data_IF_553225567374
#
_entry.id   IF_553225567374
#
_cell.length_a   1.000
_cell.length_b   1.000
_cell.length_c   1.000
_cell.angle_alpha   90.00
_cell.angle_beta   90.00
_cell.angle_gamma   90.00
#
_symmetry.space_group_name_H-M   'P 1'
#
loop_
_entity.id
_entity.type
_entity.pdbx_description
1 polymer ?
#
# COMPACT_ATOMS: atom_id res chain seq x y z
N UNK A 1 63.88 -38.78 -11.14
CA UNK A 1 62.39 -38.23 -12.16
C UNK A 1 61.08 -37.75 -11.04
N UNK A 2 60.88 -36.31 -10.82
CA UNK A 2 59.80 -36.04 -10.73
C UNK A 2 58.81 -35.61 -11.54
N UNK A 3 57.84 -36.09 -11.20
CA UNK A 3 56.25 -35.93 -11.77
C UNK A 3 55.79 -35.00 -10.82
N UNK A 4 55.37 -34.04 -11.69
CA UNK A 4 54.69 -32.66 -11.56
C UNK A 4 53.52 -33.20 -12.02
N UNK A 5 52.08 -33.36 -11.24
CA UNK A 5 50.71 -33.45 -11.34
C UNK A 5 50.18 -32.03 -11.24
N UNK A 6 49.60 -31.40 -12.68
CA UNK A 6 49.03 -30.68 -12.85
C UNK A 6 47.61 -30.66 -12.27
N UNK A 7 46.55 -29.99 -11.29
CA UNK A 7 45.65 -30.25 -10.84
C UNK A 7 45.00 -28.83 -11.41
N UNK A 8 44.13 -29.29 -12.96
CA UNK A 8 43.56 -27.84 -13.35
C UNK A 8 41.96 -27.62 -12.55
N UNK A 9 41.53 -26.52 -12.11
CA UNK A 9 40.39 -26.75 -11.29
C UNK A 9 39.92 -25.77 -11.82
N UNK A 10 38.39 -26.29 -12.81
CA UNK A 10 37.74 -25.92 -13.58
C UNK A 10 36.93 -24.80 -12.66
N UNK A 11 36.41 -23.57 -12.82
CA UNK A 11 35.64 -22.68 -12.11
C UNK A 11 34.27 -22.75 -12.85
N UNK A 12 33.45 -23.26 -12.16
CA UNK A 12 32.04 -23.39 -12.35
C UNK A 12 31.03 -22.41 -12.06
N UNK A 13 31.44 -21.23 -13.03
CA UNK A 13 30.89 -19.74 -12.98
C UNK A 13 29.01 -19.91 -13.07
N UNK A 14 28.54 -20.34 -11.87
CA UNK A 14 26.67 -20.56 -12.00
C UNK A 14 26.57 -18.81 -12.32
N UNK A 15 26.20 -18.61 -13.60
CA UNK A 15 25.10 -17.22 -13.49
C UNK A 15 24.22 -17.61 -12.52
N UNK A 16 23.50 -16.66 -11.60
CA UNK A 16 21.86 -16.72 -10.87
C UNK A 16 21.21 -15.86 -12.24
N UNK A 17 20.74 -16.45 -12.69
CA UNK A 17 19.70 -15.75 -13.47
C UNK A 17 18.70 -14.89 -12.33
N UNK A 18 18.82 -13.75 -11.98
CA UNK A 18 17.76 -13.15 -11.27
C UNK A 18 16.62 -12.62 -12.39
N UNK A 19 15.46 -13.48 -11.89
CA UNK A 19 13.96 -13.41 -12.71
C UNK A 19 13.68 -11.84 -12.01
N UNK A 20 13.94 -10.64 -13.48
CA UNK A 20 13.15 -9.32 -13.35
C UNK A 20 12.04 -9.58 -13.38
N UNK A 21 10.99 -9.40 -12.04
CA UNK A 21 9.69 -9.16 -12.54
C UNK A 21 9.63 -8.51 -14.20
N UNK A 22 8.82 -8.64 -15.08
CA UNK A 22 8.40 -7.86 -16.04
C UNK A 22 7.29 -6.91 -15.87
N UNK A 23 7.29 -5.24 -16.39
CA UNK A 23 6.11 -4.55 -16.26
C UNK A 23 4.76 -5.07 -16.48
N UNK A 24 4.99 -6.20 -16.66
CA UNK A 24 3.44 -6.40 -17.26
C UNK A 24 2.61 -7.21 -16.21
N UNK A 25 4.17 -8.14 -15.42
CA UNK A 25 3.42 -9.19 -14.07
C UNK A 25 3.32 -7.96 -13.19
N UNK A 26 4.31 -6.72 -13.13
CA UNK A 26 4.04 -5.53 -11.84
C UNK A 26 2.83 -5.01 -11.85
N UNK A 27 2.41 -4.99 -13.02
CA UNK A 27 1.25 -4.04 -13.47
C UNK A 27 -0.03 -5.55 -13.05
N UNK A 28 0.23 -6.37 -13.11
CA UNK A 28 -1.05 -7.18 -12.70
C UNK A 28 -1.32 -7.81 -11.24
N UNK A 29 -0.29 -7.88 -11.19
CA UNK A 29 -0.03 -7.80 -9.23
C UNK A 29 -0.59 -6.59 -8.72
N UNK A 30 -0.51 -5.84 -9.45
CA UNK A 30 -0.68 -4.11 -8.48
C UNK A 30 -2.34 -4.08 -8.33
N UNK A 31 -3.01 -4.84 -9.84
CA UNK A 31 -4.28 -4.54 -10.16
C UNK A 31 -4.69 -5.87 -9.24
N UNK A 32 -4.28 -6.99 -8.10
CA UNK A 32 -5.01 -7.52 -7.48
C UNK A 32 -5.83 -7.58 -6.90
N UNK A 33 -5.90 -6.20 -6.60
CA UNK A 33 -7.19 -5.20 -4.93
C UNK A 33 -8.20 -4.52 -5.76
N UNK A 34 -7.93 -4.32 -7.40
CA UNK A 34 -8.92 -3.55 -7.96
C UNK A 34 -10.12 -4.60 -8.13
N UNK A 35 -11.38 -4.20 -7.92
CA UNK A 35 -12.89 -4.52 -8.29
C UNK A 35 -12.57 -4.43 -9.93
N UNK A 36 -13.07 -5.73 -9.85
CA UNK A 36 -13.48 -6.40 -11.24
C UNK A 36 -13.94 -4.70 -12.78
N UNK A 37 -14.78 -4.57 -12.21
CA UNK A 37 -15.38 -3.17 -13.18
C UNK A 37 -13.95 -2.13 -13.27
N UNK A 38 -13.84 -1.99 -12.26
CA UNK A 38 -12.47 -0.75 -12.45
C UNK A 38 -11.37 -1.13 -12.67
N UNK A 39 -10.80 -2.32 -12.80
CA UNK A 39 -9.69 -2.79 -13.06
C UNK A 39 -9.18 -2.33 -14.63
N UNK A 40 -9.92 -2.47 -15.94
CA UNK A 40 -9.11 -2.23 -16.78
C UNK A 40 -8.66 -0.38 -16.91
N UNK A 41 -9.55 0.32 -16.61
CA UNK A 41 -9.30 1.51 -16.46
C UNK A 41 -8.53 2.31 -15.15
N UNK A 42 -7.84 0.94 -14.57
CA UNK A 42 -7.52 2.28 -13.36
C UNK A 42 -6.13 2.63 -13.86
N UNK A 43 -5.10 3.40 -13.03
CA UNK A 43 -4.08 3.82 -13.14
C UNK A 43 -2.96 2.89 -12.13
N UNK A 44 -2.31 2.31 -12.97
CA UNK A 44 -0.96 1.45 -11.85
C UNK A 44 0.14 2.71 -12.22
N UNK A 45 0.84 3.04 -10.57
CA UNK A 45 2.02 3.26 -10.53
C UNK A 45 2.99 2.30 -9.47
N UNK A 46 4.12 2.82 -9.25
CA UNK A 46 5.32 2.48 -8.84
C UNK A 46 5.91 3.70 -7.94
N UNK A 47 6.00 3.66 -6.90
CA UNK A 47 6.65 4.12 -5.80
C UNK A 47 8.22 4.01 -5.93
N UNK A 48 8.87 4.93 -5.91
CA UNK A 48 10.15 5.40 -6.02
C UNK A 48 10.72 5.35 -4.28
N UNK A 49 11.90 5.12 -4.03
CA UNK A 49 13.12 5.08 -2.55
C UNK A 49 12.47 6.76 -2.33
N UNK A 50 12.46 7.65 -3.21
CA UNK A 50 12.68 9.24 -2.21
C UNK A 50 11.12 9.68 -2.30
N UNK A 51 9.93 8.81 -2.60
CA UNK A 51 8.75 9.07 -2.16
C UNK A 51 7.77 9.79 -2.84
N UNK A 52 8.58 9.90 -4.62
CA UNK A 52 8.04 10.11 -5.77
C UNK A 52 7.64 8.32 -6.79
N UNK A 53 6.67 8.45 -7.60
CA UNK A 53 6.37 7.52 -8.49
C UNK A 53 6.70 7.48 -9.77
N UNK A 54 6.65 6.31 -10.19
CA UNK A 54 6.87 6.30 -11.90
C UNK A 54 5.05 6.20 -12.24
N UNK A 55 4.80 6.34 -13.38
CA UNK A 55 3.27 5.78 -14.15
C UNK A 55 3.32 4.46 -14.70
N UNK A 56 3.24 3.26 -14.55
CA UNK A 56 3.77 2.06 -15.17
C UNK A 56 2.10 2.07 -16.37
N UNK A 57 0.98 2.11 -16.20
CA UNK A 57 -0.06 2.31 -16.74
C UNK A 57 -0.76 3.64 -16.81
N UNK A 58 -0.99 4.34 -16.99
CA UNK A 58 -2.12 5.63 -17.40
C UNK A 58 -3.27 4.72 -17.03
N UNK A 59 -4.32 5.10 -16.68
CA UNK A 59 -5.70 4.69 -16.48
C UNK A 59 -7.07 6.24 -16.97
N UNK A 60 -8.30 5.24 -17.03
CA UNK A 60 -9.17 6.28 -17.69
C UNK A 60 -9.91 6.20 -16.44
N UNK A 61 -9.93 5.58 -15.35
CA UNK A 61 -11.04 6.23 -14.28
C UNK A 61 -10.03 6.72 -13.23
N UNK A 62 -10.87 6.79 -12.09
CA UNK A 62 -10.18 7.77 -11.19
C UNK A 62 -9.61 6.40 -10.07
N UNK A 63 -9.04 5.09 -9.97
CA UNK A 63 -9.02 4.29 -9.02
C UNK A 63 -7.04 4.27 -9.56
N UNK A 64 -6.27 4.10 -8.25
CA UNK A 64 -4.50 3.99 -9.11
C UNK A 64 -4.24 2.71 -8.03
N UNK A 65 -3.37 1.83 -8.57
CA UNK A 65 -3.28 0.63 -8.03
C UNK A 65 -1.62 0.54 -8.13
N UNK A 66 -1.34 0.16 -6.67
CA UNK A 66 0.22 -0.06 -6.39
C UNK A 66 0.48 -1.04 -5.48
N UNK A 67 1.91 -1.42 -6.13
CA UNK A 67 2.47 -2.46 -4.85
C UNK A 67 3.12 -1.65 -3.36
N UNK A 68 2.97 -2.54 -2.57
CA UNK A 68 3.39 -2.37 -0.92
C UNK A 68 4.25 -3.11 -0.47
N UNK A 69 4.83 -4.28 -1.46
CA UNK A 69 5.67 -5.49 -0.77
C UNK A 69 6.83 -4.66 -0.44
N UNK A 70 7.63 -5.01 0.27
CA UNK A 70 9.03 -4.17 0.88
C UNK A 70 9.34 -3.60 2.04
N UNK A 71 8.08 -2.57 1.86
CA UNK A 71 8.31 -1.69 3.01
C UNK A 71 7.99 -2.63 4.35
N UNK A 72 8.50 -1.47 5.52
CA UNK A 72 8.41 -2.08 6.87
C UNK A 72 7.20 -2.26 7.49
N UNK A 73 7.03 -3.06 7.76
CA UNK A 73 5.44 -3.76 8.68
C UNK A 73 4.44 -4.42 7.25
N UNK A 74 5.32 -4.67 5.91
CA UNK A 74 4.16 -5.28 5.41
C UNK A 74 4.59 -6.70 4.76
N UNK A 75 3.43 -7.38 4.98
CA UNK A 75 3.47 -9.03 3.99
C UNK A 75 3.85 -9.27 2.90
N UNK A 76 4.68 -10.00 2.77
CA UNK A 76 5.41 -10.68 1.95
C UNK A 76 4.73 -9.68 0.46
N UNK A 77 3.05 -10.61 0.41
CA UNK A 77 2.23 -9.85 -0.91
C UNK A 77 1.39 -8.69 -0.21
N UNK A 78 1.50 -7.54 -0.63
CA UNK A 78 0.82 -6.27 -0.23
C UNK A 78 0.55 -5.37 -1.42
N UNK A 79 -0.69 -5.11 -1.75
CA UNK A 79 -0.76 -3.92 -2.55
C UNK A 79 -2.30 -3.17 -1.91
N UNK A 80 -2.64 -1.82 -2.61
CA UNK A 80 -3.54 -1.07 -2.89
C UNK A 80 -3.96 -0.36 -3.45
N UNK A 81 -5.33 -0.16 -3.57
CA UNK A 81 -5.62 0.76 -4.24
C UNK A 81 -6.52 1.66 -3.96
N UNK A 82 -6.80 2.86 -4.04
CA UNK A 82 -7.55 4.47 -3.79
C UNK A 82 -7.93 5.23 -5.04
N UNK A 83 -8.29 6.41 -4.09
CA UNK A 83 -8.25 7.19 -5.50
C UNK A 83 -7.11 7.75 -5.52
N UNK A 84 -6.91 8.59 -7.19
CA UNK A 84 -6.01 9.05 -8.00
C UNK A 84 -5.93 10.10 -6.40
N UNK A 85 -6.95 11.08 -6.43
CA UNK A 85 -6.71 12.06 -5.47
C UNK A 85 -6.18 11.99 -3.95
N UNK A 86 -5.43 10.54 -3.79
CA UNK A 86 -5.08 10.20 -2.32
C UNK A 86 -3.62 10.43 -2.36
N UNK A 87 -2.87 10.37 -3.81
CA UNK A 87 -1.55 10.20 -3.71
C UNK A 87 -0.53 10.95 -3.43
N UNK A 88 -1.15 12.30 -2.88
CA UNK A 88 -0.32 13.19 -2.18
C UNK A 88 -0.15 12.14 -0.55
N UNK A 89 -1.49 11.87 -0.07
CA UNK A 89 -1.85 11.54 1.23
C UNK A 89 -1.08 10.21 1.58
N UNK A 90 -0.83 9.00 0.42
CA UNK A 90 0.01 7.61 0.37
C UNK A 90 1.23 8.25 0.43
N UNK A 91 2.13 9.34 -0.36
CA UNK A 91 3.43 9.83 -0.24
C UNK A 91 3.63 10.21 1.39
N UNK A 92 2.85 11.04 1.54
CA UNK A 92 3.00 11.69 3.11
C UNK A 92 3.26 10.06 4.37
N UNK A 93 2.11 9.57 3.96
CA UNK A 93 2.42 8.16 5.00
C UNK A 93 3.43 7.20 4.81
N UNK A 94 3.71 6.70 3.54
CA UNK A 94 5.33 6.44 3.35
C UNK A 94 6.40 7.10 3.73
N UNK A 95 6.62 8.10 4.06
CA UNK A 95 7.79 9.51 4.64
C UNK A 95 7.73 8.87 6.08
N UNK A 96 6.79 9.10 6.99
CA UNK A 96 6.17 8.83 8.08
C UNK A 96 6.31 7.16 8.78
N UNK A 97 6.06 6.12 7.35
CA UNK A 97 6.47 4.72 7.46
C UNK A 97 7.95 4.54 7.68
N UNK A 98 8.48 4.79 6.81
CA UNK A 98 9.72 4.92 7.36
C UNK A 98 10.81 5.32 8.60
N UNK A 99 10.36 6.29 9.15
CA UNK A 99 10.68 6.23 10.30
C UNK A 99 10.27 4.89 11.36
N UNK A 100 11.50 4.42 11.27
CA UNK A 100 11.28 2.40 11.93
C UNK A 100 11.43 2.91 13.37
N UNK A 101 11.54 3.97 14.19
CA UNK A 101 11.17 4.20 15.50
C UNK A 101 9.70 4.47 15.76
N UNK A 102 8.77 3.67 16.41
CA UNK A 102 7.62 3.95 16.52
C UNK A 102 7.23 5.39 17.80
N UNK A 103 7.82 5.19 18.58
CA UNK A 103 7.51 7.06 19.00
C UNK A 103 7.52 7.93 18.58
N UNK A 104 8.93 7.92 18.19
CA UNK A 104 9.26 9.13 16.86
C UNK A 104 8.29 9.35 15.67
N UNK A 105 7.84 8.23 15.19
CA UNK A 105 6.90 8.03 14.22
C UNK A 105 5.55 8.62 14.08
N UNK A 106 4.90 8.54 15.63
CA UNK A 106 3.84 9.02 16.30
C UNK A 106 4.24 10.12 16.79
N UNK A 107 5.06 10.95 17.06
CA UNK A 107 4.94 12.40 17.39
C UNK A 107 5.13 12.91 15.80
N UNK A 108 5.75 12.62 15.04
CA UNK A 108 5.64 13.17 13.95
C UNK A 108 4.57 13.12 13.20
N UNK A 109 3.47 11.81 13.42
CA UNK A 109 2.10 11.91 13.11
C UNK A 109 1.63 12.78 14.01
N UNK A 110 1.63 13.15 15.29
CA UNK A 110 0.59 14.44 15.82
C UNK A 110 1.20 15.58 15.82
N UNK A 111 2.55 16.10 15.42
CA UNK A 111 2.74 17.25 14.99
C UNK A 111 2.25 17.77 14.07
N UNK A 112 1.91 16.46 12.47
CA UNK A 112 1.42 17.47 11.44
C UNK A 112 0.15 17.31 11.71
N UNK A 113 -0.73 16.72 12.18
CA UNK A 113 -2.36 16.32 12.72
C UNK A 113 -2.73 18.19 13.72
N UNK A 114 -1.83 18.56 14.50
CA UNK A 114 -1.86 19.77 15.45
C UNK A 114 -1.33 20.54 14.65
N UNK A 115 -0.60 21.13 13.42
CA UNK A 115 -0.17 22.27 13.09
C UNK A 115 -0.66 21.85 11.54
N UNK A 116 -1.49 21.07 11.29
CA UNK A 116 -2.57 20.63 10.26
C UNK A 116 -2.18 20.74 8.78
N UNK A 117 -0.88 20.55 8.76
CA UNK A 117 0.09 19.84 7.85
C UNK A 117 -0.23 18.21 7.17
N UNK A 118 -1.45 17.46 7.91
CA UNK A 118 -1.22 16.09 7.42
C UNK A 118 -2.76 17.01 6.36
N UNK A 119 -2.05 16.02 5.52
CA UNK A 119 -3.06 15.62 4.33
C UNK A 119 -3.98 14.92 4.43
N UNK A 120 -4.99 15.13 4.27
CA UNK A 120 -6.05 14.72 4.15
C UNK A 120 -6.59 13.88 3.15
N UNK A 121 -7.11 12.45 3.35
CA UNK A 121 -7.93 11.64 2.05
C UNK A 121 -8.91 12.18 1.69
N UNK A 122 -9.27 12.13 0.36
CA UNK A 122 -10.40 12.00 -0.52
C UNK A 122 -12.22 11.85 0.44
N UNK A 123 -12.80 12.85 0.73
CA UNK A 123 -13.89 11.90 1.29
C UNK A 123 -14.53 10.73 0.41
N UNK A 124 -14.80 9.91 1.29
CA UNK A 124 -16.06 9.18 0.09
C UNK A 124 -14.77 8.06 -0.37
N UNK A 125 -13.57 8.42 -0.74
CA UNK A 125 -12.69 7.57 -1.27
C UNK A 125 -12.38 6.19 -0.82
N UNK A 126 -12.42 5.07 -1.83
CA UNK A 126 -12.26 3.96 -1.15
C UNK A 126 -10.41 3.49 -1.38
N UNK A 127 -10.09 2.89 -0.12
CA UNK A 127 -9.24 1.86 -0.06
C UNK A 127 -9.30 0.42 0.21
N UNK A 128 -8.72 -0.33 -0.90
CA UNK A 128 -8.72 -1.48 -0.92
C UNK A 128 -7.39 -2.08 -1.14
N UNK A 129 -6.91 -2.94 0.03
CA UNK A 129 -5.37 -3.31 0.38
C UNK A 129 -5.57 -4.40 0.11
N UNK A 130 -4.65 -5.66 -0.55
CA UNK A 130 -5.08 -6.87 -0.20
C UNK A 130 -3.50 -7.14 -0.02
N UNK A 131 -3.43 -7.61 1.73
CA UNK A 131 -2.08 -8.43 1.95
C UNK A 131 -2.34 -9.96 2.17
N UNK A 132 -1.31 -10.72 2.49
CA UNK A 132 -0.99 -12.01 2.57
C UNK A 132 0.40 -12.56 2.67
N UNK A 133 0.71 -13.78 2.85
CA UNK A 133 2.31 -14.35 3.03
C UNK A 133 2.09 -14.13 1.38
N UNK A 134 1.01 -14.42 0.29
CA UNK A 134 1.21 -14.67 -0.84
C UNK A 134 0.44 -14.38 -1.57
N UNK A 135 -0.10 -14.18 -2.93
CA UNK A 135 -1.48 -13.58 -3.33
C UNK A 135 -2.67 -14.31 -3.48
N UNK A 136 -2.06 -15.84 -3.28
CA UNK A 136 -3.47 -16.63 -3.14
C UNK A 136 -4.42 -16.88 -1.86
N UNK A 137 -3.15 -16.51 -0.71
CA UNK A 137 -3.49 -16.77 0.64
C UNK A 137 -4.18 -14.92 0.95
N UNK A 138 -3.95 -14.08 0.52
CA UNK A 138 -3.98 -12.60 0.84
C UNK A 138 -5.34 -12.28 0.93
N UNK A 139 -5.76 -11.04 1.88
CA UNK A 139 -7.24 -11.24 2.22
C UNK A 139 -7.16 -9.66 1.61
N UNK A 140 -8.59 -9.07 1.19
CA UNK A 140 -8.65 -7.72 0.92
C UNK A 140 -9.16 -7.22 2.20
N UNK A 141 -9.25 -5.83 2.60
CA UNK A 141 -9.48 -4.95 3.32
C UNK A 141 -10.38 -3.73 2.77
N UNK A 142 -11.43 -3.66 3.06
CA UNK A 142 -12.05 -2.49 2.60
C UNK A 142 -12.26 -1.17 3.27
N UNK A 143 -11.89 0.04 3.59
CA UNK A 143 -12.13 1.16 3.70
C UNK A 143 -12.29 2.41 3.26
N UNK A 144 -13.17 2.95 3.80
CA UNK A 144 -13.58 4.30 2.86
C UNK A 144 -13.21 5.20 3.44
N UNK A 145 -12.57 6.68 3.37
CA UNK A 145 -12.39 7.89 4.20
C UNK A 145 -12.84 8.71 4.10
N UNK A 146 -13.04 9.13 5.03
CA UNK A 146 -14.36 10.24 5.78
C UNK A 146 -13.38 10.87 6.98
N UNK A 147 -12.79 11.81 6.69
CA UNK A 147 -11.76 12.83 7.10
C UNK A 147 -12.64 13.92 8.20
N UNK A 148 -12.54 13.79 9.53
CA UNK A 148 -13.33 14.69 10.31
C UNK A 148 -15.26 14.13 10.45
N UNK A 149 -15.39 12.88 10.22
CA UNK A 149 -16.30 12.36 10.42
C UNK A 149 -16.84 11.80 11.73
N UNK A 150 -18.03 11.78 12.71
CA UNK A 150 -18.05 11.67 13.56
C UNK A 150 -19.26 10.85 13.49
N UNK A 151 -19.76 10.55 14.75
CA UNK A 151 -21.54 10.08 14.98
C UNK A 151 -22.62 10.28 14.75
N UNK A 152 -22.38 11.73 15.16
CA UNK A 152 -23.49 12.68 15.02
C UNK A 152 -23.76 13.08 13.00
N UNK A 153 -22.06 13.73 12.38
CA UNK A 153 -22.69 14.12 10.92
C UNK A 153 -22.84 12.78 9.61
N UNK A 154 -22.17 11.22 11.07
CA UNK A 154 -22.72 10.04 9.81
C UNK A 154 -23.73 9.28 9.90
N UNK A 155 -24.59 9.26 11.25
CA UNK A 155 -25.24 8.26 12.10
C UNK A 155 -24.91 7.27 11.92
N UNK A 156 -23.23 6.69 12.42
CA UNK A 156 -22.96 5.86 12.17
C UNK A 156 -22.29 5.41 13.48
N UNK A 157 -22.11 4.23 14.14
CA UNK A 157 -21.36 3.98 15.25
C UNK A 157 -19.54 4.52 15.13
N UNK A 158 -18.95 4.74 15.84
CA UNK A 158 -17.33 5.42 16.49
C UNK A 158 -16.69 3.79 16.68
N UNK A 159 -17.39 2.68 17.09
CA UNK A 159 -16.79 1.62 17.68
C UNK A 159 -17.32 0.35 16.95
N UNK A 160 -16.90 -0.70 16.95
CA UNK A 160 -17.25 -2.27 15.94
C UNK A 160 -18.80 -3.19 16.81
N UNK A 161 -18.83 -2.40 18.23
CA UNK A 161 -20.07 -3.51 18.86
C UNK A 161 -21.22 -3.33 18.53
N UNK A 162 -21.46 -3.07 17.45
CA UNK A 162 -23.04 -3.36 16.63
C UNK A 162 -22.85 -4.05 15.18
N UNK A 163 -21.55 -4.68 14.94
CA UNK A 163 -21.74 -5.92 14.12
C UNK A 163 -21.71 -5.30 12.52
N UNK A 164 -22.05 -3.62 12.59
CA UNK A 164 -22.30 -2.85 11.39
C UNK A 164 -20.94 -2.44 10.90
N UNK A 165 -21.04 -1.08 9.73
CA UNK A 165 -20.11 -0.16 9.20
C UNK A 165 -20.30 0.66 10.70
N UNK A 166 -18.90 0.78 10.91
CA UNK A 166 -18.30 2.38 12.09
C UNK A 166 -17.34 3.20 11.43
N UNK A 167 -17.01 3.97 12.24
CA UNK A 167 -15.75 5.45 12.07
C UNK A 167 -14.95 4.98 12.84
N UNK A 168 -13.76 4.26 12.31
CA UNK A 168 -12.43 4.32 13.18
C UNK A 168 -12.10 5.71 13.17
N UNK A 169 -11.67 6.47 14.17
CA UNK A 169 -10.69 7.53 14.64
C UNK A 169 -11.59 8.56 14.45
N UNK A 170 -12.94 8.35 14.69
CA UNK A 170 -14.11 9.88 13.96
C UNK A 170 -13.60 11.01 15.13
N UNK A 171 -13.42 11.81 14.05
CA UNK A 171 -13.21 13.43 14.47
C UNK A 171 -11.79 13.70 13.77
N UNK A 172 -11.03 12.97 13.51
CA UNK A 172 -9.58 13.11 12.96
C UNK A 172 -9.50 13.09 11.34
N UNK A 173 -8.29 13.80 11.38
CA UNK A 173 -8.09 13.68 9.81
C UNK A 173 -7.71 12.25 8.89
N UNK A 174 -8.08 11.32 9.88
CA UNK A 174 -7.56 9.99 9.48
C UNK A 174 -8.95 9.16 9.69
N UNK A 175 -10.20 9.61 9.96
CA UNK A 175 -11.16 9.04 10.25
C UNK A 175 -11.87 8.41 8.98
N UNK A 176 -12.04 6.80 9.62
CA UNK A 176 -12.29 6.29 7.98
C UNK A 176 -13.62 5.37 8.37
N UNK A 177 -14.82 4.60 7.60
CA UNK A 177 -15.40 3.66 7.59
C UNK A 177 -14.69 2.19 7.34
N UNK A 178 -14.80 1.71 8.41
CA UNK A 178 -15.02 0.16 8.81
C UNK A 178 -15.96 -0.38 8.46
N UNK A 179 -15.75 -1.59 7.07
CA UNK A 179 -16.73 -2.57 6.65
C UNK A 179 -16.07 -4.21 6.86
N UNK A 180 -16.87 -4.35 8.15
CA UNK A 180 -16.97 -6.00 8.29
C UNK A 180 -16.70 -7.00 7.35
N UNK A 181 -15.52 -7.86 7.44
CA UNK A 181 -15.38 -9.19 6.75
C UNK A 181 -15.27 -8.79 5.66
N UNK A 182 -14.97 -7.31 5.21
CA UNK A 182 -14.23 -7.33 3.47
C UNK A 182 -12.95 -7.03 4.00
#
# INVERSE_FOLDING_TARGET
MKRIVVIVLGVLAVSTSAFAQTTEETIERALAAAPRQMKEGATVIKWKPDFTYETLKKGTNRLVCYDRSGQPGQQPFAVQCTSIANLDRVAQNRKFEAITDKAARQAALDAAEKDGTRVKPEFGSVWLTMNGPDQAHARIHTTIAVPGATTQSMGLPDNPRQGGVWIMNAGTTTAHLMTPGS
#
